data_IF_837392093958
#
_entry.id   IF_837392093958
#
_cell.length_a   1.000
_cell.length_b   1.000
_cell.length_c   1.000
_cell.angle_alpha   90.00
_cell.angle_beta   90.00
_cell.angle_gamma   90.00
#
_symmetry.space_group_name_H-M   'P 1'
#
loop_
_entity.id
_entity.type
_entity.pdbx_description
1 polymer ?
#
# COMPACT_ATOMS: atom_id res chain seq x y z
N UNK A 1 18.90 13.27 19.73
CA UNK A 1 17.61 12.75 19.98
C UNK A 1 16.55 12.80 18.86
N UNK A 2 16.49 11.51 17.99
CA UNK A 2 15.53 11.65 16.66
C UNK A 2 14.60 11.05 17.03
N UNK A 3 13.30 12.08 16.80
CA UNK A 3 12.10 12.06 17.09
C UNK A 3 11.71 10.80 16.75
N UNK A 4 10.80 10.11 17.12
CA UNK A 4 10.04 8.82 15.95
C UNK A 4 9.37 9.11 15.33
N UNK A 5 9.22 8.46 13.95
CA UNK A 5 8.26 9.05 12.85
C UNK A 5 6.95 8.64 12.81
N UNK A 6 6.25 9.57 13.16
CA UNK A 6 4.56 9.15 12.97
C UNK A 6 4.24 8.71 11.23
N UNK A 7 3.77 7.38 11.42
CA UNK A 7 3.20 7.27 9.94
C UNK A 7 1.94 7.71 10.09
N UNK A 8 1.44 8.44 8.50
CA UNK A 8 -0.08 9.12 8.26
C UNK A 8 -0.16 8.20 7.60
N UNK A 9 -1.50 8.57 7.08
CA UNK A 9 -3.16 8.14 6.07
C UNK A 9 -2.08 8.99 4.75
N UNK A 10 -2.47 8.08 4.13
CA UNK A 10 -2.03 8.28 2.61
C UNK A 10 -0.34 8.10 2.22
N UNK A 11 0.46 7.81 3.40
CA UNK A 11 1.39 7.63 2.92
C UNK A 11 1.91 6.38 2.19
N UNK A 12 2.91 6.40 1.16
CA UNK A 12 3.45 4.85 0.39
C UNK A 12 4.64 4.73 1.45
N UNK A 13 4.75 3.67 2.01
CA UNK A 13 5.96 2.87 2.42
C UNK A 13 6.39 1.84 2.09
N UNK A 14 7.83 1.07 2.08
CA UNK A 14 8.09 -0.04 1.96
C UNK A 14 8.53 -0.20 3.18
N UNK A 15 7.98 -1.65 3.14
CA UNK A 15 8.06 -2.50 4.72
C UNK A 15 8.66 -3.87 4.30
N UNK A 16 9.56 -4.05 5.32
CA UNK A 16 10.17 -5.33 5.02
C UNK A 16 9.46 -6.80 5.54
N UNK A 17 9.10 -8.14 4.76
CA UNK A 17 8.44 -9.14 5.08
C UNK A 17 9.00 -10.01 5.11
N UNK A 18 9.98 -10.66 6.26
CA UNK A 18 10.64 -11.91 6.04
C UNK A 18 9.55 -13.12 6.46
N UNK A 19 9.37 -13.67 4.93
CA UNK A 19 9.12 -15.32 4.86
C UNK A 19 9.87 -15.67 5.52
N UNK A 20 9.06 -16.84 6.74
CA UNK A 20 10.20 -17.59 8.44
C UNK A 20 10.66 -18.81 7.57
N UNK A 21 11.04 -18.95 6.19
CA UNK A 21 11.58 -20.16 5.99
C UNK A 21 12.70 -20.20 4.79
N UNK A 22 13.17 -18.85 4.44
CA UNK A 22 14.41 -19.11 3.55
C UNK A 22 15.20 -17.60 3.65
N UNK A 23 15.18 -16.66 4.47
CA UNK A 23 16.49 -16.09 4.82
C UNK A 23 16.54 -14.83 3.97
N UNK A 24 15.84 -14.75 3.23
CA UNK A 24 15.00 -14.00 2.04
C UNK A 24 13.44 -13.21 2.05
N UNK A 25 13.50 -12.11 3.06
CA UNK A 25 12.48 -11.17 3.04
C UNK A 25 12.33 -10.01 1.50
N UNK A 26 10.84 -9.76 1.34
CA UNK A 26 10.63 -8.46 0.33
C UNK A 26 10.37 -7.51 0.80
N UNK A 27 11.03 -6.19 0.56
CA UNK A 27 10.28 -4.96 0.37
C UNK A 27 8.96 -4.65 -0.39
N UNK A 28 8.26 -4.81 0.51
CA UNK A 28 6.94 -4.50 -0.83
C UNK A 28 6.46 -3.09 -0.06
N UNK A 29 6.24 -2.53 -0.99
CA UNK A 29 5.40 -1.16 -0.91
C UNK A 29 3.87 -1.54 -0.80
N UNK A 30 3.44 -0.50 0.08
CA UNK A 30 2.12 -0.25 0.83
C UNK A 30 1.58 1.34 0.96
N UNK A 31 0.23 0.73 1.04
CA UNK A 31 -0.50 2.65 1.57
C UNK A 31 -0.99 2.85 2.51
N UNK A 32 -0.57 3.42 3.26
CA UNK A 32 -1.08 3.08 4.76
C UNK A 32 -2.75 4.36 4.72
N UNK A 33 -3.75 3.37 4.92
CA UNK A 33 -4.86 4.08 5.44
C UNK A 33 -4.78 4.49 6.83
N UNK A 34 -4.42 3.99 7.76
CA UNK A 34 -4.55 4.50 9.28
C UNK A 34 -3.21 3.81 10.17
N UNK A 35 -2.99 4.52 11.30
CA UNK A 35 -2.70 3.80 11.98
C UNK A 35 -3.37 4.00 13.41
N UNK A 36 -3.35 3.01 14.19
CA UNK A 36 -4.17 3.04 15.61
C UNK A 36 -3.06 2.19 16.83
N UNK A 37 -2.91 2.79 17.88
CA UNK A 37 -1.66 2.19 18.58
C UNK A 37 -0.71 1.47 17.85
N UNK A 38 -0.40 0.54 18.08
CA UNK A 38 1.08 -0.23 17.53
C UNK A 38 0.46 -0.88 15.97
N UNK A 39 -0.44 -0.62 15.35
CA UNK A 39 -0.90 -1.36 14.28
C UNK A 39 -0.90 -0.52 13.04
N UNK A 40 -0.60 -0.56 12.01
CA UNK A 40 -0.82 0.28 10.79
C UNK A 40 -1.55 -0.32 10.17
N UNK A 41 -2.96 -0.24 9.49
CA UNK A 41 -3.52 -0.45 8.40
C UNK A 41 -3.43 -0.25 7.14
N UNK A 42 -3.56 -1.32 6.33
CA UNK A 42 -2.70 -1.06 4.62
C UNK A 42 -3.64 -1.43 3.79
N UNK A 43 -3.53 -0.98 2.66
CA UNK A 43 -3.78 -1.49 1.04
C UNK A 43 -2.01 -1.67 0.63
N UNK A 44 -2.16 -3.58 -0.03
CA UNK A 44 -0.75 -3.61 -0.77
C UNK A 44 -1.01 -3.33 -2.08
N UNK A 45 0.63 -2.78 -2.36
CA UNK A 45 0.64 -2.24 -3.79
C UNK A 45 1.21 -3.19 -4.62
N UNK A 46 0.98 -3.43 -5.82
CA UNK A 46 1.04 -4.56 -6.66
C UNK A 46 1.67 -4.20 -8.15
N UNK A 47 2.53 -4.97 -8.88
CA UNK A 47 3.02 -4.08 -10.33
C UNK A 47 2.52 -5.49 -10.68
N UNK A 48 2.37 -6.92 -10.06
CA UNK A 48 1.19 -7.79 -10.80
C UNK A 48 -0.21 -7.47 -11.00
N UNK A 49 -0.26 -7.20 -11.89
CA UNK A 49 -1.73 -6.83 -12.24
C UNK A 49 -2.13 -7.70 -13.88
N UNK A 50 -1.32 -7.56 -14.80
CA UNK A 50 -1.71 -8.36 -16.20
C UNK A 50 -2.53 -9.60 -16.09
N UNK A 51 -1.84 -10.74 -15.21
CA UNK A 51 -1.74 -11.96 -15.52
C UNK A 51 -2.96 -12.16 -14.75
N UNK A 52 -3.93 -11.27 -13.94
CA UNK A 52 -5.09 -11.21 -12.72
C UNK A 52 -6.25 -11.46 -13.59
N UNK A 53 -7.38 -12.43 -13.17
CA UNK A 53 -8.57 -12.66 -13.96
C UNK A 53 -9.41 -11.72 -13.63
N UNK A 54 -10.19 -11.62 -14.48
CA UNK A 54 -11.32 -10.09 -14.31
C UNK A 54 -12.14 -9.56 -13.63
N UNK A 55 -12.29 -10.53 -12.49
CA UNK A 55 -12.76 -10.60 -11.22
C UNK A 55 -12.04 -10.14 -10.47
N UNK A 56 -10.78 -10.62 -10.32
CA UNK A 56 -9.52 -10.18 -9.33
C UNK A 56 -8.94 -8.88 -9.67
N UNK A 57 -8.98 -8.38 -10.80
CA UNK A 57 -8.55 -7.18 -11.40
C UNK A 57 -10.01 -6.03 -10.92
N UNK A 58 -11.06 -6.83 -10.54
CA UNK A 58 -12.04 -5.31 -10.06
C UNK A 58 -11.65 -4.99 -8.96
N UNK A 59 -10.81 -5.41 -8.14
CA UNK A 59 -10.60 -5.03 -6.82
C UNK A 59 -9.02 -4.24 -6.58
N UNK A 60 -8.30 -3.65 -7.81
CA UNK A 60 -7.62 -2.80 -7.82
C UNK A 60 -7.79 -1.81 -8.49
N UNK A 61 -7.30 -0.80 -7.92
CA UNK A 61 -7.29 0.62 -8.49
C UNK A 61 -5.72 0.69 -9.30
N UNK A 62 -6.09 1.43 -10.53
CA UNK A 62 -4.68 1.80 -11.25
C UNK A 62 -4.50 2.86 -10.61
N UNK A 63 -3.07 2.77 -9.76
CA UNK A 63 -2.39 4.62 -9.84
C UNK A 63 -1.92 5.16 -11.48
N UNK A 64 -2.55 6.46 -11.98
CA UNK A 64 -2.17 7.35 -12.86
C UNK A 64 -0.65 7.82 -12.15
N UNK A 65 -0.51 8.13 -10.97
CA UNK A 65 0.87 9.67 -10.66
C UNK A 65 1.55 8.16 -9.87
N UNK A 66 2.21 6.86 -10.00
CA UNK A 66 2.84 6.61 -9.38
C UNK A 66 4.41 6.79 -9.60
N UNK A 67 4.45 7.51 -10.81
CA UNK A 67 6.34 7.25 -10.96
C UNK A 67 6.50 9.15 -9.94
N UNK A 68 5.59 9.99 -9.96
CA UNK A 68 5.67 10.88 -8.96
C UNK A 68 6.28 10.86 -7.76
N UNK A 69 5.21 10.06 -6.91
CA UNK A 69 5.28 9.05 -5.83
C UNK A 69 6.09 8.19 -5.76
N UNK A 70 7.24 7.95 -6.00
CA UNK A 70 8.91 7.57 -6.01
C UNK A 70 8.85 6.09 -6.76
N UNK A 71 7.61 5.13 -7.52
CA UNK A 71 7.38 4.17 -7.40
C UNK A 71 8.15 3.85 -8.97
N UNK A 72 8.85 2.72 -9.50
CA UNK A 72 9.59 2.23 -10.34
C UNK A 72 9.03 1.97 -11.69
N UNK A 73 7.55 1.42 -11.48
CA UNK A 73 6.35 0.95 -12.87
C UNK A 73 5.31 0.78 -12.00
N UNK A 74 4.36 1.00 -13.27
CA UNK A 74 3.12 0.62 -12.82
C UNK A 74 2.66 -0.29 -11.81
N UNK A 75 1.72 0.76 -11.19
CA UNK A 75 1.45 -0.08 -9.89
C UNK A 75 -0.14 -0.11 -9.36
N UNK A 76 -0.55 -0.53 -8.72
CA UNK A 76 -1.73 -1.29 -8.37
C UNK A 76 -2.44 -1.18 -6.80
N UNK A 77 -3.15 -0.42 -6.03
CA UNK A 77 -3.72 -0.85 -5.16
C UNK A 77 -4.90 -1.64 -5.10
N UNK A 78 -4.47 -3.01 -4.09
CA UNK A 78 -5.03 -3.54 -4.06
C UNK A 78 -6.13 -3.56 -2.77
N UNK A 79 -7.40 -3.18 -3.18
CA UNK A 79 -8.59 -2.84 -2.14
C UNK A 79 -9.13 -4.18 -1.78
N UNK A 80 -9.02 -5.23 -2.56
CA UNK A 80 -9.50 -6.22 -1.92
C UNK A 80 -9.55 -6.59 -0.54
N UNK A 81 -8.61 -6.11 0.16
CA UNK A 81 -8.49 -6.57 1.87
C UNK A 81 -7.74 -5.18 2.21
N UNK A 82 -8.17 -4.95 3.24
CA UNK A 82 -7.63 -3.92 3.95
C UNK A 82 -6.65 -5.04 4.71
N UNK A 83 -5.20 -4.79 5.35
CA UNK A 83 -4.18 -5.86 5.81
C UNK A 83 -3.96 -5.10 6.99
N UNK A 84 -3.19 -5.47 8.23
CA UNK A 84 -3.34 -5.21 9.02
C UNK A 84 -1.50 -5.12 9.83
N UNK A 85 -0.75 -5.01 10.01
CA UNK A 85 0.29 -5.68 10.75
C UNK A 85 1.23 -4.68 12.27
N UNK A 86 1.70 -5.00 13.25
CA UNK A 86 2.17 -4.13 14.58
C UNK A 86 3.43 -3.75 13.95
N UNK A 87 3.53 -2.82 14.38
CA UNK A 87 5.06 -1.92 14.10
C UNK A 87 6.27 -2.54 14.54
N UNK A 88 6.24 -3.15 15.58
CA UNK A 88 7.01 -3.95 16.20
C UNK A 88 7.53 -5.32 15.36
N UNK A 89 6.72 -5.22 14.44
CA UNK A 89 7.09 -6.89 13.93
C UNK A 89 7.36 -6.22 12.17
N UNK A 90 8.03 -5.13 12.10
CA UNK A 90 8.67 -4.26 11.16
C UNK A 90 10.02 -4.34 11.27
N UNK A 91 10.82 -5.20 10.69
CA UNK A 91 12.17 -4.56 11.06
C UNK A 91 12.92 -2.98 10.41
N UNK A 92 12.04 -2.98 8.97
CA UNK A 92 12.61 -1.54 8.83
C UNK A 92 11.29 -0.96 7.69
N UNK A 93 11.04 0.41 8.11
CA UNK A 93 10.63 0.94 7.22
C UNK A 93 10.70 1.85 6.59
N UNK A 94 10.56 2.56 5.17
CA UNK A 94 11.33 3.35 4.20
C UNK A 94 9.95 4.38 3.69
N UNK A 95 10.00 5.65 3.81
CA UNK A 95 9.11 6.40 3.06
C UNK A 95 9.45 6.09 1.86
N UNK A 96 8.55 6.33 0.79
CA UNK A 96 8.41 6.00 -0.69
C UNK A 96 8.00 7.86 -0.94
N UNK A 97 7.01 7.68 -0.62
CA UNK A 97 6.08 9.01 -0.83
C UNK A 97 4.78 9.63 -0.61
N UNK A 98 3.96 9.95 -0.77
CA UNK A 98 2.87 10.38 -0.41
C UNK A 98 2.02 10.42 -1.73
N UNK A 99 0.51 9.13 -1.55
CA UNK A 99 -0.66 9.45 -2.90
C UNK A 99 -0.79 10.70 -3.20
N UNK A 100 -1.01 10.76 -4.70
CA UNK A 100 -1.28 12.11 -4.91
C UNK A 100 -2.37 12.56 -4.88
N UNK A 101 -2.94 13.78 -4.72
CA UNK A 101 -4.73 14.37 -4.77
C UNK A 101 -5.39 13.10 -6.23
N UNK A 102 -4.65 13.29 -6.79
CA UNK A 102 -5.12 13.13 -7.91
C UNK A 102 -6.09 11.61 -7.93
N UNK A 103 -4.45 10.33 -7.55
CA UNK A 103 -4.60 8.96 -7.23
C UNK A 103 -5.69 9.01 -5.82
N UNK A 104 -5.94 10.22 -5.01
CA UNK A 104 -6.64 10.00 -3.59
C UNK A 104 -7.96 9.72 -3.59
N UNK A 105 -8.51 11.07 -4.96
CA UNK A 105 -9.98 11.36 -5.28
C UNK A 105 -10.29 10.15 -5.99
N UNK A 106 -9.21 9.52 -6.86
CA UNK A 106 -9.72 8.18 -7.98
C UNK A 106 -9.84 7.33 -7.22
N UNK A 107 -9.25 7.06 -6.09
CA UNK A 107 -9.18 5.39 -5.26
C UNK A 107 -10.61 6.04 -4.30
N UNK A 108 -11.07 7.37 -3.89
CA UNK A 108 -11.92 7.49 -2.94
C UNK A 108 -13.51 7.14 -4.22
N UNK A 109 -13.56 7.20 -5.08
CA UNK A 109 -14.57 7.25 -6.06
C UNK A 109 -14.59 6.16 -6.44
N UNK A 110 -13.34 5.31 -7.17
CA UNK A 110 -13.87 3.77 -7.03
C UNK A 110 -13.66 2.86 -6.15
N UNK A 111 -13.85 3.52 -4.51
CA UNK A 111 -14.04 2.70 -3.72
C UNK A 111 -15.54 2.55 -3.27
N UNK A 112 -15.89 3.85 -3.56
CA UNK A 112 -17.54 4.36 -3.27
C UNK A 112 -18.13 3.98 -4.46
N UNK A 113 -17.96 3.37 -5.65
CA UNK A 113 -18.79 2.46 -6.64
C UNK A 113 -18.66 1.24 -6.51
N UNK A 114 -17.70 0.71 -5.85
CA UNK A 114 -17.84 -0.93 -5.25
C UNK A 114 -18.77 -1.20 -4.12
N UNK A 115 -19.02 -0.10 -3.24
CA UNK A 115 -19.61 -0.47 -1.79
C UNK A 115 -21.06 -0.22 -2.67
N UNK A 116 -21.04 0.09 -3.44
CA UNK A 116 -22.80 0.22 -4.13
C UNK A 116 -23.44 -0.94 -5.56
N UNK A 117 -22.55 -2.21 -5.28
CA UNK A 117 -22.86 -3.46 -6.06
C UNK A 117 -22.93 -4.72 -5.09
#
# INVERSE_FOLDING_TARGET
MTTPRTIESNEIIAIYVSFIEKGQGKRRPILVIRTYRDFIYFYSLTSQYTNKSPEIKANYYTMLNWKEVGLKKQTYIDTGTIRETRLKNLKTITKIGMLSMHDELGLALFLKKRKQQ
#
